data_IF_489058831009
#
_entry.id   IF_489058831009
#
_cell.length_a   1.000
_cell.length_b   1.000
_cell.length_c   1.000
_cell.angle_alpha   90.00
_cell.angle_beta   90.00
_cell.angle_gamma   90.00
#
_symmetry.space_group_name_H-M   'P 1'
#
loop_
_entity.id
_entity.type
_entity.pdbx_description
1 polymer ?
#
# COMPACT_ATOMS: atom_id res chain seq x y z
N UNK A 1 14.30 12.76 11.65
CA UNK A 1 14.91 11.68 10.50
C UNK A 1 14.48 12.63 9.73
N UNK A 2 15.33 12.16 8.05
CA UNK A 2 15.20 12.04 6.55
C UNK A 2 14.31 11.35 6.27
N UNK A 3 13.35 11.89 5.36
CA UNK A 3 12.06 11.33 4.97
C UNK A 3 11.73 11.44 3.28
N UNK A 4 12.06 10.82 2.92
CA UNK A 4 11.61 10.79 1.16
C UNK A 4 10.15 10.13 1.25
N UNK A 5 9.03 10.91 0.19
CA UNK A 5 8.17 9.99 0.11
C UNK A 5 7.40 9.98 -1.53
N UNK A 6 6.86 9.32 -1.77
CA UNK A 6 6.45 9.18 -3.42
C UNK A 6 4.84 8.75 -3.14
N UNK A 7 4.39 9.70 -4.15
CA UNK A 7 2.31 9.50 -3.61
C UNK A 7 2.51 10.33 -5.23
N UNK A 8 1.46 9.88 -5.83
CA UNK A 8 1.21 10.58 -7.30
C UNK A 8 0.31 11.21 -7.02
N UNK A 9 -0.80 11.54 -5.92
CA UNK A 9 -1.54 12.56 -5.57
C UNK A 9 -0.99 13.64 -5.26
N UNK A 10 -0.84 15.04 -6.02
CA UNK A 10 -0.36 16.06 -5.46
C UNK A 10 -0.47 16.68 -4.13
N UNK A 11 -1.96 16.73 -3.75
CA UNK A 11 -2.35 17.14 -2.71
C UNK A 11 -2.13 16.28 -1.27
N UNK A 12 -1.99 14.86 -1.60
CA UNK A 12 -1.72 13.95 -0.26
C UNK A 12 -0.06 13.91 -0.07
N UNK A 13 0.75 13.81 -1.13
CA UNK A 13 1.80 14.15 -0.95
C UNK A 13 2.87 15.53 -0.74
N UNK A 14 1.71 16.40 -0.99
CA UNK A 14 2.30 17.91 0.11
C UNK A 14 1.66 17.77 1.50
N UNK A 15 0.37 17.27 1.64
CA UNK A 15 -0.09 17.19 2.61
C UNK A 15 0.93 16.55 3.72
N UNK A 16 1.28 15.22 3.44
CA UNK A 16 2.28 13.89 3.73
C UNK A 16 3.72 15.01 4.13
N UNK A 17 4.25 15.83 3.41
CA UNK A 17 5.38 16.40 3.24
C UNK A 17 5.57 17.63 4.14
N UNK A 18 4.17 18.55 4.65
CA UNK A 18 4.24 19.28 5.39
C UNK A 18 4.17 18.50 7.26
N UNK A 19 2.91 17.80 7.05
CA UNK A 19 3.02 16.97 8.44
C UNK A 19 4.51 16.58 8.80
N UNK A 20 4.55 15.94 8.37
CA UNK A 20 6.78 15.48 8.48
C UNK A 20 7.55 16.38 8.84
N UNK A 21 7.47 17.94 8.15
CA UNK A 21 8.31 18.86 8.72
C UNK A 21 7.38 19.38 10.03
N UNK A 22 6.20 19.83 9.77
CA UNK A 22 5.80 20.23 11.17
C UNK A 22 5.63 19.53 12.33
N UNK A 23 5.99 17.89 12.04
CA UNK A 23 6.58 17.00 13.34
C UNK A 23 8.80 17.08 13.93
N UNK A 24 8.89 18.22 13.27
CA UNK A 24 10.21 18.21 12.99
C UNK A 24 11.16 17.16 12.33
N UNK A 25 10.82 16.49 11.09
CA UNK A 25 11.46 15.97 10.30
C UNK A 25 11.86 16.67 9.20
N UNK A 26 12.78 15.81 8.09
CA UNK A 26 13.19 16.49 6.88
C UNK A 26 12.99 16.04 6.02
N UNK A 27 12.15 16.33 5.35
CA UNK A 27 11.93 15.90 3.71
C UNK A 27 13.08 16.39 3.28
N UNK A 28 13.37 14.96 2.58
CA UNK A 28 14.89 15.25 1.45
C UNK A 28 14.16 15.28 0.51
N UNK A 29 13.12 14.14 -0.12
CA UNK A 29 12.86 14.26 -1.58
C UNK A 29 11.04 13.82 -1.77
N UNK A 30 10.53 14.19 -2.79
CA UNK A 30 9.01 14.03 -2.96
C UNK A 30 9.11 13.72 -4.54
N UNK A 31 8.75 12.46 -4.86
CA UNK A 31 8.45 11.77 -5.93
C UNK A 31 6.72 11.81 -5.95
N UNK A 32 6.63 11.64 -7.18
CA UNK A 32 5.16 11.39 -8.03
C UNK A 32 4.98 9.91 -8.64
N UNK A 33 5.95 9.10 -8.92
CA UNK A 33 6.18 7.75 -9.37
C UNK A 33 7.24 7.27 -8.37
N UNK A 34 7.23 5.70 -9.08
CA UNK A 34 8.59 4.67 -8.54
C UNK A 34 9.71 4.89 -9.43
N UNK A 35 9.67 5.82 -11.10
CA UNK A 35 11.03 5.31 -11.48
C UNK A 35 12.07 5.91 -11.48
N UNK A 36 12.46 7.03 -10.26
CA UNK A 36 13.80 7.54 -9.92
C UNK A 36 13.52 7.15 -8.13
N UNK A 37 12.65 6.19 -7.65
CA UNK A 37 13.14 6.03 -6.15
C UNK A 37 14.57 5.33 -5.61
N UNK A 38 14.66 4.51 -6.14
CA UNK A 38 15.76 3.99 -5.99
C UNK A 38 17.06 4.71 -6.08
N UNK A 39 17.23 5.53 -7.31
CA UNK A 39 18.31 6.43 -7.52
C UNK A 39 18.34 7.14 -6.27
N UNK A 40 17.47 8.04 -5.93
CA UNK A 40 17.20 9.23 -4.77
C UNK A 40 17.37 8.91 -3.66
N UNK A 41 16.94 7.45 -3.22
CA UNK A 41 17.38 6.43 -1.75
C UNK A 41 19.29 6.20 -1.89
N UNK A 42 19.96 6.05 -3.09
CA UNK A 42 20.86 6.58 -2.94
C UNK A 42 21.87 7.30 -3.03
N UNK A 43 21.29 8.28 -3.64
CA UNK A 43 21.78 10.24 -3.27
C UNK A 43 21.14 10.29 -2.23
N UNK A 44 19.96 10.24 -1.56
CA UNK A 44 20.02 11.40 -0.36
C UNK A 44 20.01 10.42 1.16
N UNK A 45 19.88 9.07 0.93
CA UNK A 45 19.95 7.84 2.00
C UNK A 45 18.93 8.16 3.15
N UNK A 46 17.95 8.11 2.77
CA UNK A 46 16.75 8.70 4.10
C UNK A 46 16.53 7.66 5.43
N UNK A 47 16.48 8.12 6.23
CA UNK A 47 16.08 6.79 7.22
C UNK A 47 14.51 6.11 7.05
N UNK A 48 13.82 6.64 6.25
CA UNK A 48 12.35 6.74 6.28
C UNK A 48 11.93 6.74 4.68
N UNK A 49 11.30 6.15 3.54
CA UNK A 49 10.79 5.52 2.39
C UNK A 49 9.46 5.78 2.57
N UNK A 50 8.08 6.95 2.78
CA UNK A 50 6.98 6.80 2.61
C UNK A 50 6.18 6.14 1.19
N UNK A 51 6.08 5.38 0.57
CA UNK A 51 5.61 5.13 -0.62
C UNK A 51 4.14 4.85 -1.03
N UNK A 52 3.33 5.40 -1.68
CA UNK A 52 2.18 5.22 -2.32
C UNK A 52 1.85 3.74 -2.76
N UNK A 53 1.67 2.78 -2.64
CA UNK A 53 1.26 1.38 -3.77
C UNK A 53 1.31 1.65 -5.28
N UNK A 54 0.21 2.76 -5.26
CA UNK A 54 -0.13 2.31 -6.96
C UNK A 54 0.29 3.64 -7.09
N UNK A 55 1.12 3.51 -8.18
CA UNK A 55 1.38 4.92 -9.01
C UNK A 55 1.58 4.23 -10.22
N UNK A 56 1.54 5.80 -11.15
CA UNK A 56 2.04 5.54 -12.23
C UNK A 56 2.99 4.79 -13.04
N UNK A 57 3.15 3.93 -14.01
CA UNK A 57 2.47 3.88 -15.59
C UNK A 57 1.04 3.43 -15.12
N UNK A 58 1.17 1.94 -14.20
CA UNK A 58 -0.18 1.36 -14.51
C UNK A 58 -0.84 0.93 -13.33
N UNK A 59 -0.85 1.88 -12.29
CA UNK A 59 -1.67 2.05 -11.00
C UNK A 59 -1.58 0.78 -9.82
N UNK A 60 -0.65 -0.30 -10.37
CA UNK A 60 -1.31 -1.45 -9.50
C UNK A 60 -0.28 -2.06 -8.77
N UNK A 61 1.20 -1.84 -8.72
CA UNK A 61 1.99 -2.60 -7.49
C UNK A 61 3.22 -1.61 -7.54
N UNK A 62 3.31 -0.58 -8.25
CA UNK A 62 4.56 -0.31 -8.54
C UNK A 62 5.58 -0.02 -7.21
N UNK A 63 4.69 0.84 -6.35
CA UNK A 63 5.18 1.24 -5.09
C UNK A 63 5.40 -0.43 -4.24
N UNK A 64 5.05 -1.18 -4.22
CA UNK A 64 4.97 -2.32 -3.71
C UNK A 64 6.43 -2.85 -4.06
N UNK A 65 6.69 -3.35 -5.49
CA UNK A 65 7.82 -3.55 -6.11
C UNK A 65 9.26 -2.59 -5.82
N UNK A 66 8.77 -1.35 -5.84
CA UNK A 66 9.91 -0.65 -5.84
C UNK A 66 10.34 -0.73 -3.89
N UNK A 67 9.16 -0.81 -2.95
CA UNK A 67 10.06 -1.11 -1.50
C UNK A 67 10.47 -2.21 -1.48
N UNK A 68 9.95 -3.33 -2.47
CA UNK A 68 10.78 -4.81 -2.03
C UNK A 68 12.35 -4.59 -2.87
N UNK A 69 12.50 -3.47 -3.74
CA UNK A 69 14.06 -3.18 -4.27
C UNK A 69 14.22 -2.46 -3.28
N UNK A 70 14.12 -1.68 -2.34
CA UNK A 70 14.78 -0.91 -1.32
C UNK A 70 15.31 -1.83 -0.04
N UNK A 71 14.07 -2.10 0.33
CA UNK A 71 14.65 -3.29 1.33
C UNK A 71 15.67 -4.68 0.95
N UNK A 72 15.83 -4.69 -0.36
CA UNK A 72 16.92 -6.04 -0.82
C UNK A 72 18.37 -5.06 -1.25
N UNK A 73 18.57 -4.14 -1.17
CA UNK A 73 19.50 -2.85 -1.76
C UNK A 73 19.98 -1.99 -0.55
N UNK A 74 19.11 -1.61 0.28
CA UNK A 74 19.24 -0.80 1.40
C UNK A 74 18.30 -1.13 2.45
N UNK A 75 19.01 -2.29 3.38
CA UNK A 75 17.78 -2.79 4.51
C UNK A 75 17.83 -1.78 5.44
N UNK A 76 18.63 -1.30 5.45
CA UNK A 76 18.77 0.04 6.57
C UNK A 76 17.89 0.95 6.81
N UNK A 77 17.30 0.76 5.07
CA UNK A 77 16.16 2.19 5.23
C UNK A 77 14.81 1.96 5.29
N UNK A 78 13.84 2.20 6.73
CA UNK A 78 12.72 1.96 6.88
C UNK A 78 11.56 2.00 5.34
N UNK A 79 10.83 1.15 5.33
CA UNK A 79 10.01 1.33 4.36
C UNK A 79 8.30 1.47 4.78
N UNK A 80 7.57 2.38 4.87
CA UNK A 80 6.20 3.15 5.21
C UNK A 80 5.17 2.35 3.98
N UNK A 81 4.60 1.83 3.31
CA UNK A 81 3.66 1.47 2.28
C UNK A 81 2.44 2.60 2.75
N UNK A 82 1.50 2.68 1.91
CA UNK A 82 0.52 3.64 2.30
C UNK A 82 -0.25 2.93 0.80
N UNK A 83 -1.40 2.72 1.68
CA UNK A 83 -2.62 2.32 0.40
C UNK A 83 -3.92 2.70 0.66
N UNK A 84 -4.70 2.66 0.03
CA UNK A 84 -6.33 3.09 0.10
C UNK A 84 -6.97 1.61 0.16
N UNK A 85 -6.87 0.24 0.06
CA UNK A 85 -7.47 -0.57 -0.29
C UNK A 85 -6.64 -1.75 0.86
N UNK A 86 -6.88 -2.50 1.27
CA UNK A 86 -6.74 -4.02 2.15
C UNK A 86 -5.97 -4.13 1.32
N UNK A 87 -4.70 -4.68 1.15
CA UNK A 87 -3.56 -5.70 -0.09
C UNK A 87 -2.85 -6.58 0.72
N UNK A 88 -3.38 -7.76 1.18
CA UNK A 88 -2.34 -8.52 1.46
C UNK A 88 -1.03 -9.12 0.98
N UNK A 89 -1.46 -9.14 -0.34
CA UNK A 89 -0.15 -10.04 -1.16
C UNK A 89 1.08 -9.77 -0.68
N UNK A 90 1.68 -7.87 -0.97
CA UNK A 90 2.66 -7.90 -0.67
C UNK A 90 3.10 -7.56 1.06
N UNK A 91 2.10 -7.30 1.93
CA UNK A 91 2.88 -7.19 3.40
C UNK A 91 3.33 -7.99 3.98
N UNK A 92 3.11 -9.76 3.74
CA UNK A 92 3.73 -10.60 4.67
C UNK A 92 5.09 -10.78 3.65
N UNK A 93 5.35 -10.88 2.80
CA UNK A 93 6.91 -11.03 2.03
C UNK A 93 8.05 -9.89 2.95
N UNK A 94 7.38 -8.42 2.96
CA UNK A 94 7.71 -7.49 3.71
C UNK A 94 8.34 -6.99 4.97
N UNK A 95 6.77 -7.92 5.99
CA UNK A 95 7.30 -7.74 7.03
C UNK A 95 8.51 -8.09 7.84
N UNK A 96 8.62 -9.31 6.95
CA UNK A 96 9.61 -10.11 7.27
C UNK A 96 11.00 -10.07 7.09
N UNK A 97 11.21 -8.86 6.53
CA UNK A 97 12.65 -7.91 6.38
C UNK A 97 12.34 -6.91 7.52
N UNK A 98 11.86 -6.82 8.09
CA UNK A 98 11.88 -5.70 9.09
C UNK A 98 12.28 -4.30 8.48
N UNK A 99 12.09 -3.41 9.72
CA UNK A 99 11.88 -1.73 8.94
C UNK A 99 11.04 -1.48 7.77
N UNK A 100 9.66 -2.67 7.99
CA UNK A 100 8.62 -2.51 7.30
C UNK A 100 7.53 -1.55 8.04
N UNK A 101 6.38 -0.81 7.39
CA UNK A 101 4.79 -0.35 7.72
C UNK A 101 4.62 -0.78 6.55
N UNK A 102 3.22 -0.70 6.81
CA UNK A 102 1.96 -0.96 5.90
C UNK A 102 0.37 -0.35 6.79
N UNK A 103 0.29 0.88 6.45
CA UNK A 103 -0.87 1.45 6.48
C UNK A 103 -1.89 1.91 5.68
N UNK A 104 -3.34 2.18 6.19
CA UNK A 104 -3.97 2.73 5.18
C UNK A 104 -4.08 4.13 4.82
N UNK A 105 -4.37 5.07 3.69
CA UNK A 105 -4.21 6.27 3.75
C UNK A 105 -4.90 6.82 4.93
N UNK A 106 -6.19 6.39 5.40
CA UNK A 106 -6.70 6.90 6.64
C UNK A 106 -6.12 7.39 7.88
N UNK A 107 -5.39 6.56 7.61
CA UNK A 107 -4.26 6.37 8.99
C UNK A 107 -3.74 8.19 9.49
N UNK A 108 -3.85 8.85 8.27
CA UNK A 108 -2.56 9.61 7.86
C UNK A 108 -3.52 10.65 9.11
N UNK A 109 -5.31 10.61 9.02
CA UNK A 109 -5.49 11.59 9.79
C UNK A 109 -5.29 11.58 11.32
N UNK A 110 -4.83 10.17 12.02
CA UNK A 110 -4.54 10.71 13.13
C UNK A 110 -3.13 10.40 13.13
N UNK A 111 -2.55 12.13 12.86
CA UNK A 111 -1.29 13.09 12.58
C UNK A 111 0.26 12.23 13.60
N UNK A 112 -0.47 11.85 15.01
CA UNK A 112 0.28 11.83 16.32
C UNK A 112 1.16 10.44 16.40
N UNK A 113 -0.23 9.73 15.88
CA UNK A 113 -0.12 8.08 15.80
C UNK A 113 0.86 7.99 14.37
N UNK A 114 -0.10 8.29 12.93
CA UNK A 114 0.61 8.07 11.72
C UNK A 114 2.60 8.45 11.96
N UNK A 115 2.74 9.43 12.72
CA UNK A 115 4.57 10.25 13.05
C UNK A 115 5.07 8.69 14.09
N UNK A 116 4.24 8.65 14.95
CA UNK A 116 5.43 7.36 15.75
C UNK A 116 5.23 6.05 14.63
N UNK A 117 4.50 5.92 14.40
CA UNK A 117 4.33 4.60 13.52
C UNK A 117 5.83 4.72 12.65
N UNK A 118 5.58 6.02 11.77
CA UNK A 118 6.75 6.01 10.76
C UNK A 118 7.96 6.41 11.29
N UNK A 119 8.08 6.82 12.54
CA UNK A 119 9.48 6.70 13.58
C UNK A 119 9.87 5.41 14.18
N UNK A 120 9.05 4.68 14.41
CA UNK A 120 9.01 3.38 14.94
C UNK A 120 9.71 2.48 13.51
N UNK A 121 8.88 2.60 12.37
CA UNK A 121 9.60 1.55 10.62
C UNK A 121 10.98 2.69 10.95
N UNK A 122 11.35 3.64 10.82
CA UNK A 122 12.90 4.23 10.51
C UNK A 122 14.08 3.75 11.37
N UNK A 123 13.50 3.47 12.65
CA UNK A 123 14.27 2.94 13.97
C UNK A 123 14.43 1.38 13.76
N UNK A 124 13.21 0.55 12.32
CA UNK A 124 13.54 -0.87 12.19
C UNK A 124 12.46 -1.67 12.51
N UNK A 125 12.05 -0.57 13.64
CA UNK A 125 10.71 -1.78 14.10
C UNK A 125 9.75 -2.07 12.92
N UNK A 126 8.17 -2.76 12.64
CA UNK A 126 7.60 -2.71 11.78
C UNK A 126 6.16 -1.94 12.34
N UNK A 127 5.12 -2.08 11.57
CA UNK A 127 3.76 -1.93 11.46
C UNK A 127 3.05 -2.24 11.05
N UNK A 128 2.21 -2.93 10.80
CA UNK A 128 0.82 -3.17 10.28
C UNK A 128 -0.67 -2.50 10.75
N UNK A 129 -1.18 -1.99 9.60
CA UNK A 129 -2.46 -1.54 10.13
C UNK A 129 -3.44 -2.87 10.22
N UNK A 130 -4.25 -2.71 11.97
CA UNK A 130 -4.92 -3.75 12.06
C UNK A 130 -5.71 -4.38 11.32
N UNK A 131 -6.49 -3.80 10.36
CA UNK A 131 -7.50 -4.32 9.18
C UNK A 131 -6.74 -4.93 8.64
N UNK A 132 -5.14 -4.71 8.22
CA UNK A 132 -4.34 -5.78 7.45
C UNK A 132 -3.91 -6.79 7.75
N UNK A 133 -3.76 -6.73 9.23
CA UNK A 133 -3.55 -8.04 10.29
C UNK A 133 -4.90 -9.17 10.46
N UNK A 134 -5.80 -8.28 10.58
CA UNK A 134 -7.50 -9.23 10.65
C UNK A 134 -7.45 -9.96 9.57
N UNK A 135 -7.02 -9.28 8.16
CA UNK A 135 -7.33 -9.89 6.82
C UNK A 135 -5.86 -11.53 6.94
N UNK A 136 -4.57 -10.67 6.99
CA UNK A 136 -4.24 -12.07 7.27
C UNK A 136 -4.17 -13.44 8.24
N UNK A 137 -4.68 -12.94 9.42
CA UNK A 137 -4.87 -14.08 10.08
C UNK A 137 -6.27 -14.91 9.61
N UNK A 138 -6.89 -13.89 9.24
CA UNK A 138 -8.50 -14.51 8.42
C UNK A 138 -8.01 -16.09 7.47
N UNK A 139 -8.12 -16.74 7.93
CA UNK A 139 -7.81 -18.32 6.58
C UNK A 139 -8.93 -17.51 5.51
N UNK A 140 -7.48 -17.63 4.36
CA UNK A 140 -7.74 -17.23 3.49
C UNK A 140 -8.56 -18.75 2.79
N UNK A 141 -9.78 -18.16 2.00
CA UNK A 141 -11.11 -19.57 1.74
C UNK A 141 -9.99 -20.38 0.71
N UNK A 142 -9.67 -20.92 1.18
CA UNK A 142 -8.31 -22.26 -0.12
C UNK A 142 -9.46 -22.75 -0.63
N UNK A 143 -10.77 -22.61 -0.85
CA UNK A 143 -11.45 -23.07 -2.04
C UNK A 143 -11.23 -22.55 -3.16
N UNK A 144 -12.09 -23.11 -4.54
CA UNK A 144 -12.30 -22.50 -5.59
C UNK A 144 -12.45 -20.81 -5.58
N UNK A 145 -13.57 -20.70 -4.79
CA UNK A 145 -14.25 -19.57 -4.74
C UNK A 145 -13.41 -18.52 -3.64
N UNK A 146 -12.26 -19.01 -2.91
CA UNK A 146 -11.63 -17.96 -2.49
C UNK A 146 -10.37 -17.33 -3.23
N UNK A 147 -10.33 -17.52 -5.07
CA UNK A 147 -9.19 -17.25 -5.96
C UNK A 147 -10.24 -16.61 -6.93
N UNK A 148 -11.50 -16.41 -6.59
CA UNK A 148 -12.04 -15.31 -7.42
C UNK A 148 -12.09 -13.95 -6.85
N UNK A 149 -11.87 -12.30 -7.97
CA UNK A 149 -12.34 -11.22 -7.67
C UNK A 149 -14.01 -11.19 -7.20
N UNK A 150 -14.04 -10.03 -6.70
CA UNK A 150 -14.97 -9.67 -5.89
C UNK A 150 -16.35 -9.65 -6.25
N UNK A 151 -15.72 -9.08 -8.01
CA UNK A 151 -17.06 -9.27 -9.23
C UNK A 151 -17.10 -10.75 -9.67
N UNK A 152 -16.25 -11.76 -9.83
CA UNK A 152 -16.60 -13.14 -10.10
C UNK A 152 -17.50 -13.78 -8.64
N UNK A 153 -17.08 -13.15 -7.95
CA UNK A 153 -18.12 -14.08 -6.24
C UNK A 153 -19.15 -13.26 -6.33
N UNK A 154 -19.60 -11.79 -7.10
CA UNK A 154 -20.78 -11.13 -7.21
C UNK A 154 -21.83 -11.80 -8.22
N UNK A 155 -20.70 -12.64 -9.49
CA UNK A 155 -21.30 -13.07 -10.38
C UNK A 155 -22.05 -14.49 -9.35
N UNK A 156 -21.07 -14.87 -9.35
CA UNK A 156 -21.53 -16.97 -8.65
C UNK A 156 -22.51 -16.57 -7.64
N UNK A 157 -22.76 -15.47 -6.15
CA UNK A 157 -24.02 -15.45 -5.85
C UNK A 157 -25.12 -15.25 -6.65
N UNK A 158 -25.21 -14.55 -7.66
CA UNK A 158 -26.18 -13.94 -8.65
C UNK A 158 -26.65 -15.10 -9.24
N UNK A 159 -25.86 -16.03 -9.64
CA UNK A 159 -26.17 -17.29 -10.66
C UNK A 159 -26.74 -18.96 -9.38
N UNK A 160 -25.80 -18.14 -7.88
CA UNK A 160 -26.83 -19.21 -7.09
C UNK A 160 -28.00 -19.01 -6.54
N UNK A 161 -28.20 -17.35 -6.89
CA UNK A 161 -29.77 -17.19 -6.39
C UNK A 161 -30.76 -17.57 -8.04
N UNK A 162 -29.80 -18.58 -9.01
CA UNK A 162 -30.70 -18.98 -9.96
C UNK A 162 -31.16 -17.47 -11.22
N UNK A 163 -30.35 -16.49 -11.76
CA UNK A 163 -30.28 -15.51 -11.82
C UNK A 163 -29.73 -15.92 -13.44
N UNK A 164 -30.30 -15.88 -14.55
CA UNK A 164 -29.47 -15.80 -15.94
C UNK A 164 -28.40 -14.82 -16.17
N UNK A 165 -27.50 -15.11 -16.74
CA UNK A 165 -26.65 -14.34 -17.63
C UNK A 165 -27.18 -13.07 -18.10
N UNK A 166 -28.52 -13.21 -18.82
CA UNK A 166 -29.02 -11.63 -19.05
C UNK A 166 -29.45 -11.14 -18.05
N UNK A 167 -30.21 -11.23 -16.65
CA UNK A 167 -30.36 -10.65 -15.73
C UNK A 167 -29.07 -10.34 -14.67
N UNK A 168 -28.01 -11.32 -14.66
CA UNK A 168 -26.96 -10.98 -14.06
C UNK A 168 -26.07 -9.64 -14.58
N UNK A 169 -26.17 -9.68 -16.38
CA UNK A 169 -25.14 -8.56 -17.20
C UNK A 169 -25.97 -7.43 -16.71
N UNK A 170 -27.23 -7.68 -16.71
CA UNK A 170 -28.14 -5.82 -16.43
C UNK A 170 -27.98 -5.59 -15.13
N UNK A 171 -27.94 -6.40 -14.30
CA UNK A 171 -27.68 -6.07 -12.63
C UNK A 171 -26.48 -5.44 -12.39
N UNK A 172 -25.24 -6.51 -12.96
CA UNK A 172 -23.92 -6.01 -12.32
C UNK A 172 -22.87 -4.55 -13.52
N UNK A 173 -23.96 -4.09 -14.89
CA UNK A 173 -23.61 -3.48 -15.53
C UNK A 173 -22.49 -3.69 -16.41
N UNK A 174 -22.84 -4.88 -16.45
CA UNK A 174 -21.78 -6.15 -17.64
C UNK A 174 -22.29 -6.33 -18.57
N UNK A 175 -21.35 -6.71 -19.59
CA UNK A 175 -21.55 -7.48 -21.30
C UNK A 175 -21.45 -8.74 -20.62
N UNK A 176 -22.85 -9.56 -21.44
CA UNK A 176 -23.15 -11.11 -21.56
C UNK A 176 -21.81 -11.75 -21.84
N UNK A 177 -20.96 -11.18 -22.19
CA UNK A 177 -19.49 -11.82 -23.03
C UNK A 177 -18.56 -11.34 -21.98
N UNK A 178 -18.59 -11.04 -20.84
CA UNK A 178 -17.19 -11.07 -20.40
C UNK A 178 -17.47 -12.17 -19.53
#
# INVERSE_FOLDING_TARGET
MRVLIAEDQALLREGLARLFRDGGHHVVSTLRDADQLLATIEQEQPDLAVIDIRMPPTFTDEGARAARSIKQRHPGVGVLLLSQHIETTHAVELVALGGFGYLLKDRVLEVDEFLATAERVAAGGSALDPMVVANLVTPADTGPVGRLSERERDVLELMAQGLTNAAIANRLVVSERT
#
